data_IF_384411352829
#
_entry.id   IF_384411352829
#
_cell.length_a   1.000
_cell.length_b   1.000
_cell.length_c   1.000
_cell.angle_alpha   90.00
_cell.angle_beta   90.00
_cell.angle_gamma   90.00
#
_symmetry.space_group_name_H-M   'P 1'
#
loop_
_entity.id
_entity.type
_entity.pdbx_description
1 polymer ?
#
# COMPACT_ATOMS: atom_id res chain seq x y z
N UNK A 1 13.22 -22.26 -6.61
CA UNK A 1 12.99 -21.36 -8.08
C UNK A 1 12.63 -20.66 -7.71
N UNK A 2 12.91 -18.79 -7.36
CA UNK A 2 12.18 -17.58 -7.45
C UNK A 2 11.28 -17.81 -8.79
N UNK A 3 9.78 -17.73 -8.00
CA UNK A 3 9.11 -17.31 -9.69
C UNK A 3 9.71 -15.65 -9.72
N UNK A 4 9.37 -15.90 -11.10
CA UNK A 4 9.79 -13.96 -11.78
C UNK A 4 8.62 -12.58 -11.47
N UNK A 5 9.19 -11.70 -11.40
CA UNK A 5 8.38 -10.58 -11.09
C UNK A 5 7.46 -10.41 -11.89
N UNK A 6 5.87 -10.69 -11.57
CA UNK A 6 4.89 -9.92 -12.49
C UNK A 6 4.55 -8.94 -11.57
N UNK A 7 5.49 -7.71 -12.92
CA UNK A 7 5.14 -6.59 -12.65
C UNK A 7 3.83 -5.82 -12.88
N UNK A 8 3.25 -5.16 -12.18
CA UNK A 8 1.87 -4.81 -12.17
C UNK A 8 2.20 -3.53 -13.74
N UNK A 9 0.75 -2.83 -14.54
CA UNK A 9 0.99 -2.33 -15.92
C UNK A 9 2.13 -1.34 -15.94
N UNK A 10 2.23 -0.48 -14.99
CA UNK A 10 3.17 0.97 -14.75
C UNK A 10 4.25 0.51 -13.91
N UNK A 11 4.35 -0.19 -13.35
CA UNK A 11 5.88 -0.97 -11.77
C UNK A 11 5.88 -0.17 -10.66
N UNK A 12 4.56 0.55 -10.34
CA UNK A 12 3.77 1.44 -9.12
C UNK A 12 3.97 -0.03 -7.99
N UNK A 13 3.65 -0.86 -8.54
CA UNK A 13 3.74 -2.02 -7.15
C UNK A 13 3.91 -3.47 -8.15
N UNK A 14 5.41 -4.17 -7.52
CA UNK A 14 6.02 -4.53 -8.02
C UNK A 14 5.61 -5.96 -7.24
N UNK A 15 4.76 -7.37 -7.67
CA UNK A 15 3.96 -8.39 -7.09
C UNK A 15 4.82 -9.25 -7.32
N UNK A 16 5.25 -10.31 -6.81
CA UNK A 16 6.17 -11.73 -6.55
C UNK A 16 5.21 -12.95 -5.72
N UNK A 17 5.54 -14.05 -6.49
CA UNK A 17 5.01 -14.92 -5.17
C UNK A 17 5.62 -16.38 -5.74
N UNK A 18 5.85 -17.44 -4.39
CA UNK A 18 6.32 -18.60 -4.49
C UNK A 18 5.51 -19.90 -4.33
N UNK A 19 6.09 -20.94 -4.94
CA UNK A 19 5.51 -22.25 -4.73
C UNK A 19 4.93 -22.41 -3.34
N UNK A 20 5.00 -22.07 -2.24
CA UNK A 20 4.58 -21.60 -0.88
C UNK A 20 3.22 -21.46 -0.97
N UNK A 21 2.94 -20.55 -1.72
CA UNK A 21 1.67 -19.65 -2.19
C UNK A 21 1.94 -17.93 -1.13
N UNK A 22 3.54 -17.49 -1.29
CA UNK A 22 3.68 -16.39 -0.45
C UNK A 22 3.48 -15.27 -1.20
N UNK A 23 2.47 -14.52 -1.56
CA UNK A 23 2.36 -13.46 -2.07
C UNK A 23 3.21 -12.07 -1.64
N UNK A 24 4.37 -11.67 -2.26
CA UNK A 24 4.36 -10.11 -1.60
C UNK A 24 4.16 -8.77 -2.64
N UNK A 25 3.34 -7.89 -2.00
CA UNK A 25 3.44 -6.87 -3.28
C UNK A 25 4.38 -5.55 -2.15
N UNK A 26 4.88 -5.08 -3.34
CA UNK A 26 5.84 -3.91 -3.04
C UNK A 26 6.09 -2.57 -3.76
N UNK A 27 5.71 -1.71 -2.98
CA UNK A 27 5.25 -0.18 -3.47
C UNK A 27 6.86 0.25 -4.18
N UNK A 28 6.75 0.69 -5.52
CA UNK A 28 7.96 0.64 -6.28
C UNK A 28 7.90 2.49 -6.48
N UNK A 29 7.31 2.90 -5.49
CA UNK A 29 7.51 4.83 -5.99
C UNK A 29 8.58 5.18 -5.04
N UNK A 30 10.22 4.76 -5.00
CA UNK A 30 10.88 5.41 -4.00
C UNK A 30 11.03 7.09 -3.75
N UNK A 31 11.10 7.42 -5.11
CA UNK A 31 11.59 8.92 -5.66
C UNK A 31 10.52 9.75 -4.90
N UNK A 32 9.04 9.54 -4.35
CA UNK A 32 7.98 10.34 -4.01
C UNK A 32 7.53 9.74 -2.53
N UNK A 33 8.96 8.79 -2.07
CA UNK A 33 8.08 8.39 -1.08
C UNK A 33 6.89 7.05 -0.74
N UNK A 34 6.76 6.53 -1.88
CA UNK A 34 5.51 5.33 -2.07
C UNK A 34 4.34 6.48 -1.74
N UNK A 35 4.04 7.44 -2.12
CA UNK A 35 2.65 7.92 -2.01
C UNK A 35 1.66 7.18 -2.58
N UNK A 36 0.65 7.49 -1.92
CA UNK A 36 -1.09 6.83 -2.26
C UNK A 36 -1.43 7.99 -3.39
N UNK A 37 -1.52 8.17 -4.64
CA UNK A 37 -2.14 8.84 -5.82
C UNK A 37 -3.09 7.49 -6.04
N UNK A 38 -4.16 8.24 -6.88
CA UNK A 38 -4.76 7.01 -7.82
C UNK A 38 -4.33 6.17 -8.54
N UNK A 39 -3.46 5.75 -8.89
CA UNK A 39 -2.50 5.14 -10.03
C UNK A 39 -2.50 4.21 -8.65
N UNK A 40 -1.53 4.10 -7.73
CA UNK A 40 -1.31 3.12 -6.62
C UNK A 40 -1.98 2.55 -6.09
N UNK A 41 -3.41 3.38 -5.59
CA UNK A 41 -4.75 2.69 -5.01
C UNK A 41 -5.02 2.00 -5.57
N UNK A 42 -5.45 2.19 -7.11
CA UNK A 42 -6.63 1.39 -8.20
C UNK A 42 -5.35 0.29 -8.65
N UNK A 43 -3.80 0.11 -8.59
CA UNK A 43 -3.26 -1.04 -8.45
C UNK A 43 -3.30 -1.92 -7.50
N UNK A 44 -3.04 -1.10 -6.13
CA UNK A 44 -3.22 -2.07 -5.09
C UNK A 44 -4.62 -2.93 -5.01
N UNK A 45 -5.64 -2.08 -5.13
CA UNK A 45 -7.03 -2.69 -5.53
C UNK A 45 -6.97 -4.26 -6.36
N UNK A 46 -6.58 -3.97 -7.58
CA UNK A 46 -6.45 -4.96 -8.20
C UNK A 46 -5.75 -6.06 -8.08
N UNK A 47 -4.69 -5.59 -7.18
CA UNK A 47 -3.59 -7.00 -7.08
C UNK A 47 -4.45 -7.87 -5.85
N UNK A 48 -4.79 -6.89 -4.56
CA UNK A 48 -5.98 -7.76 -3.49
C UNK A 48 -6.62 -8.57 -3.94
N UNK A 49 -7.75 -8.08 -4.92
CA UNK A 49 -9.12 -8.73 -5.75
C UNK A 49 -7.98 -10.09 -6.78
N UNK A 50 -7.15 -10.03 -7.47
CA UNK A 50 -6.31 -11.33 -7.98
C UNK A 50 -5.58 -11.92 -7.07
N UNK A 51 -5.32 -11.66 -5.69
CA UNK A 51 -4.44 -12.45 -4.62
C UNK A 51 -5.39 -13.18 -3.95
N UNK A 52 -6.48 -12.40 -3.96
CA UNK A 52 -8.15 -12.75 -2.90
C UNK A 52 -8.46 -14.06 -3.91
N UNK A 53 -8.62 -14.27 -5.31
CA UNK A 53 -9.29 -14.68 -6.00
C UNK A 53 -8.24 -16.20 -6.27
N UNK A 54 -7.18 -16.26 -6.10
CA UNK A 54 -6.23 -17.62 -6.06
C UNK A 54 -6.46 -18.14 -4.82
N UNK A 55 -6.46 -19.55 -5.11
CA UNK A 55 -6.83 -20.58 -3.56
C UNK A 55 -5.38 -20.90 -3.49
N UNK A 56 -4.21 -20.75 -4.04
CA UNK A 56 -3.14 -20.71 -3.26
C UNK A 56 -2.19 -19.84 -3.09
N UNK A 57 -2.87 -18.94 -2.57
CA UNK A 57 -3.21 -17.73 -1.75
C UNK A 57 -2.81 -17.76 -0.42
N UNK A 58 -1.35 -18.18 0.21
CA UNK A 58 -1.64 -18.37 2.19
C UNK A 58 -1.17 -17.00 2.71
N UNK A 59 -0.84 -16.15 2.10
CA UNK A 59 -0.11 -14.85 2.97
C UNK A 59 0.36 -14.08 1.94
N UNK A 60 -0.24 -12.80 2.43
CA UNK A 60 0.70 -12.03 1.70
C UNK A 60 1.09 -10.77 2.61
N UNK A 61 2.87 -9.97 2.24
CA UNK A 61 3.42 -9.50 2.50
C UNK A 61 3.20 -8.22 1.39
N UNK A 62 2.79 -7.18 2.26
CA UNK A 62 2.88 -5.69 1.58
C UNK A 62 4.73 -5.16 2.26
N UNK A 63 5.26 -4.54 1.61
CA UNK A 63 6.66 -4.33 1.35
C UNK A 63 6.77 -2.60 0.69
N UNK A 64 8.16 -2.37 0.64
CA UNK A 64 8.21 -1.33 -0.03
C UNK A 64 9.53 -0.88 -0.38
N UNK A 65 10.46 -0.38 -1.66
CA UNK A 65 11.42 0.59 -2.07
C UNK A 65 11.66 1.60 -1.18
N UNK A 66 13.01 1.81 -1.07
CA UNK A 66 13.63 2.87 -0.50
C UNK A 66 13.62 3.60 0.78
N UNK A 67 13.86 4.61 1.19
CA UNK A 67 13.64 5.27 2.58
C UNK A 67 12.24 5.13 3.48
N UNK A 68 11.21 5.46 2.83
CA UNK A 68 9.69 5.14 3.24
C UNK A 68 9.27 3.89 3.07
N UNK A 69 8.37 3.77 3.76
CA UNK A 69 7.20 2.45 3.60
C UNK A 69 6.58 3.41 2.61
N UNK A 70 5.75 4.19 3.49
CA UNK A 70 4.82 4.74 2.79
C UNK A 70 4.44 6.48 3.29
N UNK A 71 4.58 7.32 2.35
CA UNK A 71 4.40 9.03 3.35
C UNK A 71 2.68 8.94 3.37
N UNK A 72 1.99 8.23 2.63
CA UNK A 72 0.23 8.79 3.01
C UNK A 72 0.10 9.47 1.45
N UNK A 73 -1.18 9.75 1.10
CA UNK A 73 -1.32 10.83 0.02
C UNK A 73 -1.02 11.89 -0.36
N UNK A 74 -0.97 11.27 -1.89
CA UNK A 74 -0.13 12.31 -2.99
C UNK A 74 -0.79 13.76 -2.55
N UNK A 75 -0.01 14.48 -1.84
CA UNK A 75 -0.84 15.82 -1.63
C UNK A 75 -0.48 17.17 -3.10
N UNK A 76 0.32 16.72 -3.58
CA UNK A 76 0.35 16.90 -5.03
C UNK A 76 -0.43 17.22 -6.26
N UNK A 77 -0.93 15.51 -5.99
CA UNK A 77 -2.14 15.38 -7.01
C UNK A 77 -3.39 15.92 -6.19
N UNK A 78 -3.25 15.86 -4.83
CA UNK A 78 -4.33 16.61 -4.48
C UNK A 78 -4.74 18.14 -4.73
N UNK A 79 -3.55 18.59 -4.29
CA UNK A 79 -3.42 19.62 -4.48
C UNK A 79 -4.01 20.69 -6.27
N UNK A 80 -3.43 19.52 -6.78
CA UNK A 80 -3.89 19.95 -8.27
C UNK A 80 -4.89 19.85 -8.84
N UNK A 81 -5.87 19.25 -8.24
CA UNK A 81 -7.30 19.01 -7.77
C UNK A 81 -8.05 18.98 -7.15
N UNK A 82 -8.44 20.57 -6.34
CA UNK A 82 -8.89 20.89 -5.36
C UNK A 82 -10.17 21.36 -5.26
N UNK A 83 -11.16 19.76 -5.75
CA UNK A 83 -12.20 20.10 -6.03
C UNK A 83 -12.79 19.09 -4.98
N UNK A 84 -13.88 19.50 -3.73
CA UNK A 84 -14.32 18.38 -3.23
C UNK A 84 -15.15 17.19 -3.47
N UNK A 85 -15.35 16.98 -4.63
CA UNK A 85 -15.77 16.00 -5.34
C UNK A 85 -14.23 14.74 -5.57
N UNK A 86 -13.48 15.30 -5.90
CA UNK A 86 -12.42 15.20 -6.36
C UNK A 86 -11.77 14.06 -5.28
N UNK A 87 -11.68 14.56 -4.21
CA UNK A 87 -11.60 14.38 -2.29
C UNK A 87 -12.54 13.60 -2.14
N UNK A 88 -13.35 12.83 -2.24
CA UNK A 88 -14.63 12.64 -1.61
C UNK A 88 -14.26 11.21 -2.52
N UNK A 89 -13.82 11.03 -4.29
CA UNK A 89 -13.29 10.00 -4.79
C UNK A 89 -12.41 9.24 -4.11
N UNK A 90 -11.59 10.10 -4.44
CA UNK A 90 -9.80 9.56 -3.40
C UNK A 90 -10.09 9.17 -2.00
N UNK A 91 -10.42 9.98 -1.43
CA UNK A 91 -10.94 9.07 -0.09
C UNK A 91 -11.66 7.88 -0.11
N UNK A 92 -12.75 7.62 -1.34
CA UNK A 92 -13.77 6.45 -1.12
C UNK A 92 -12.59 5.30 -2.06
N UNK A 93 -11.94 5.63 -2.61
CA UNK A 93 -11.10 4.57 -3.21
C UNK A 93 -9.96 3.99 -2.58
N UNK A 94 -9.39 5.39 -2.38
CA UNK A 94 -8.60 4.80 -0.59
C UNK A 94 -9.11 3.61 0.17
N UNK A 95 -10.92 4.37 0.80
CA UNK A 95 -10.90 3.66 1.84
C UNK A 95 -11.52 2.09 1.30
N UNK A 96 -11.78 1.83 0.15
CA UNK A 96 -12.04 0.74 -0.35
C UNK A 96 -11.13 -0.07 -0.34
N UNK A 97 -9.46 0.16 -0.99
CA UNK A 97 -8.37 -0.34 -0.80
C UNK A 97 -7.90 -0.81 0.44
N UNK A 98 -8.32 0.03 1.39
CA UNK A 98 -7.90 -0.33 3.07
C UNK A 98 -8.81 -1.38 3.21
N UNK A 99 -9.91 -1.59 3.13
CA UNK A 99 -10.99 -2.17 3.44
C UNK A 99 -10.96 -3.81 3.14
N UNK A 100 -10.57 -3.81 1.69
CA UNK A 100 -9.87 -4.64 1.10
C UNK A 100 -8.93 -5.95 1.58
N UNK A 101 -8.24 -5.16 2.58
CA UNK A 101 -6.74 -5.82 3.46
C UNK A 101 -7.74 -6.75 4.51
N UNK A 102 -8.78 -5.97 5.10
CA UNK A 102 -9.42 -7.10 6.20
C UNK A 102 -9.87 -7.89 5.64
N UNK A 103 -10.41 -8.44 4.44
CA UNK A 103 -11.17 -8.98 3.37
C UNK A 103 -10.81 -9.87 2.89
N UNK A 104 -9.43 -9.96 2.68
CA UNK A 104 -8.51 -11.56 2.34
C UNK A 104 -8.55 -12.38 2.98
N UNK A 105 -8.40 -13.46 2.26
CA UNK A 105 -8.67 -14.86 3.12
C UNK A 105 -7.50 -15.23 3.89
N UNK A 106 -6.76 -14.68 3.77
CA UNK A 106 -5.46 -14.91 4.45
C UNK A 106 -4.52 -14.05 5.30
N UNK A 107 -3.60 -14.19 5.78
CA UNK A 107 -3.33 -13.34 6.52
C UNK A 107 -2.37 -12.00 5.89
N UNK A 108 -1.93 -11.04 6.33
CA UNK A 108 -1.79 -10.13 5.54
C UNK A 108 -0.41 -8.82 6.58
N UNK A 109 0.48 -8.92 6.22
CA UNK A 109 1.75 -8.48 7.10
C UNK A 109 2.72 -7.20 6.36
N UNK A 110 2.46 -6.65 6.95
CA UNK A 110 3.26 -5.24 6.63
C UNK A 110 5.02 -5.67 7.18
N UNK A 111 5.65 -5.25 6.23
CA UNK A 111 7.40 -5.36 6.20
C UNK A 111 8.16 -3.69 6.35
N UNK A 112 7.98 -3.02 7.38
CA UNK A 112 8.07 -2.07 7.72
C UNK A 112 9.57 -1.65 7.36
N UNK A 113 9.99 -0.77 6.54
CA UNK A 113 11.48 -0.35 6.70
C UNK A 113 11.99 0.62 6.68
N UNK A 114 11.18 2.04 7.22
CA UNK A 114 11.76 3.04 7.16
C UNK A 114 10.14 3.92 7.97
N UNK A 115 10.01 5.36 7.15
CA UNK A 115 9.20 6.13 8.01
C UNK A 115 7.59 5.74 6.87
N UNK A 116 6.51 5.16 7.97
CA UNK A 116 5.28 5.19 7.16
C UNK A 116 4.47 6.47 8.52
N UNK A 117 3.82 7.18 7.34
CA UNK A 117 3.27 8.82 7.78
C UNK A 117 1.62 8.32 7.54
N UNK A 118 0.81 9.29 8.04
CA UNK A 118 -0.43 9.51 7.47
C UNK A 118 -1.17 8.23 6.94
N UNK A 119 -1.79 8.18 5.59
CA UNK A 119 -2.53 6.76 5.45
C UNK A 119 -1.11 6.07 5.25
N UNK A 120 0.15 6.04 5.10
CA UNK A 120 0.83 5.22 5.41
C UNK A 120 1.29 4.25 6.87
N UNK A 121 1.21 5.11 7.47
CA UNK A 121 0.69 4.32 9.13
C UNK A 121 -0.76 3.73 8.74
N UNK A 122 -1.43 4.67 8.29
CA UNK A 122 -2.93 3.05 7.93
C UNK A 122 -2.81 2.35 7.15
N UNK A 123 -2.23 2.31 6.10
CA UNK A 123 -2.22 0.92 5.75
C UNK A 123 -1.21 -0.28 6.35
N UNK A 124 0.06 0.18 7.30
CA UNK A 124 0.34 -1.13 8.24
C UNK A 124 -0.56 -1.21 9.28
N UNK A 125 -1.61 -0.64 9.91
CA UNK A 125 -2.54 -1.00 10.84
C UNK A 125 -4.14 -1.58 10.23
N UNK A 126 -3.65 -1.61 9.10
CA UNK A 126 -5.17 -2.15 8.20
C UNK A 126 -4.59 -3.61 8.15
N UNK A 127 -3.03 -3.94 8.43
CA UNK A 127 -2.66 -5.23 7.71
C UNK A 127 -2.59 -5.95 9.32
N UNK A 128 -2.69 -7.42 9.40
CA UNK A 128 -3.21 -8.35 10.52
C UNK A 128 -1.52 -8.20 11.41
N UNK A 129 -0.87 -8.05 11.22
CA UNK A 129 0.86 -8.36 11.23
C UNK A 129 1.60 -7.24 10.74
N UNK A 130 2.25 -6.65 11.22
CA UNK A 130 3.58 -5.56 11.22
C UNK A 130 4.78 -6.24 11.72
N UNK A 131 6.31 -6.00 10.76
CA UNK A 131 7.42 -6.46 11.52
C UNK A 131 8.10 -4.94 10.61
N UNK A 132 8.78 -4.14 11.64
CA UNK A 132 9.85 -3.49 11.42
C UNK A 132 11.05 -3.33 11.96
N UNK A 133 12.04 -2.70 11.11
CA UNK A 133 13.44 -2.43 11.57
C UNK A 133 13.15 -1.23 12.59
N UNK A 134 13.96 -1.72 13.73
CA UNK A 134 14.16 -0.93 14.89
C UNK A 134 14.16 1.13 14.54
N UNK A 135 14.47 1.24 13.55
CA UNK A 135 14.57 2.74 12.96
C UNK A 135 13.57 3.01 12.50
N UNK A 136 12.71 2.66 12.05
CA UNK A 136 11.30 2.24 11.44
C UNK A 136 10.46 3.64 12.47
N UNK A 137 9.95 4.56 11.66
CA UNK A 137 8.93 5.67 12.13
C UNK A 137 8.06 5.73 11.50
N UNK A 138 6.48 5.67 12.96
CA UNK A 138 5.23 6.02 12.48
C UNK A 138 4.53 7.30 13.21
N UNK A 139 3.83 7.87 12.14
CA UNK A 139 2.99 8.81 12.39
C UNK A 139 1.81 9.07 11.84
N UNK A 140 0.90 9.88 12.54
CA UNK A 140 -0.25 10.33 11.86
C UNK A 140 -0.61 11.85 12.11
N UNK A 141 0.18 12.06 11.59
CA UNK A 141 0.52 13.96 11.11
C UNK A 141 -0.59 14.36 9.83
N UNK A 142 -1.37 13.92 9.83
CA UNK A 142 -2.78 14.59 9.03
C UNK A 142 -3.02 16.33 9.41
N UNK A 143 -2.98 16.28 10.44
CA UNK A 143 -3.52 17.84 11.21
C UNK A 143 -2.69 18.64 10.88
N UNK A 144 -1.20 18.38 11.02
CA UNK A 144 -0.40 19.15 10.30
C UNK A 144 -0.19 19.94 9.38
N UNK A 145 -0.57 19.00 8.19
CA UNK A 145 -1.29 19.55 6.60
C UNK A 145 -2.76 19.83 6.37
N UNK A 146 -3.50 19.95 7.39
CA UNK A 146 -4.95 20.52 7.26
C UNK A 146 -5.85 18.99 6.70
N UNK A 147 -5.09 17.78 6.69
CA UNK A 147 -5.90 16.98 6.58
C UNK A 147 -6.32 15.64 7.52
N UNK A 148 -7.79 15.85 7.81
CA UNK A 148 -8.62 14.74 8.66
C UNK A 148 -9.70 14.74 8.40
#
# INVERSE_FOLDING_TARGET
>A
MTAAPVQGEDGLVLHQHDARGVHRLTLNSPKSFNVLGEAVLGELQRQFDAIAADPTARVLVIAAEGKAFCAGHDLKQMKANPQLAYYQRLFAQCSKMMLSIQKLPMPVIARVQGLATAAGCQLVAQCDLAVSVDTARFGVNGIDVGLF
#
